data_IF_201518063815
#
_entry.id   IF_201518063815
#
_cell.length_a   1.000
_cell.length_b   1.000
_cell.length_c   1.000
_cell.angle_alpha   90.00
_cell.angle_beta   90.00
_cell.angle_gamma   90.00
#
_symmetry.space_group_name_H-M   'P 1'
#
loop_
_entity.id
_entity.type
_entity.pdbx_description
1 polymer ?
#
# COMPACT_ATOMS: atom_id res chain seq x y z
N UNK A 1 5.47 21.17 13.60
CA UNK A 1 3.89 20.51 13.08
C UNK A 1 2.88 20.44 13.71
N UNK A 2 2.07 21.13 13.77
CA UNK A 2 0.48 21.80 14.55
C UNK A 2 0.50 19.95 14.97
N UNK A 3 -0.30 19.62 16.01
CA UNK A 3 -0.47 18.33 16.34
C UNK A 3 -0.01 17.04 16.67
N UNK A 4 1.62 17.47 15.80
CA UNK A 4 2.78 16.41 16.55
C UNK A 4 2.81 16.27 17.66
N UNK A 5 3.40 16.97 18.50
CA UNK A 5 3.45 16.87 20.03
C UNK A 5 2.79 16.64 20.59
N UNK A 6 1.24 17.69 20.96
CA UNK A 6 0.15 16.97 21.22
C UNK A 6 -0.17 15.56 21.27
N UNK A 7 0.17 14.88 19.90
CA UNK A 7 -1.28 13.40 19.60
C UNK A 7 0.77 12.38 20.07
N UNK A 8 1.64 13.02 20.42
CA UNK A 8 2.82 12.56 21.26
C UNK A 8 3.37 12.43 22.52
N UNK A 9 2.25 12.62 23.11
CA UNK A 9 2.36 12.83 24.56
C UNK A 9 2.38 11.43 25.31
N UNK A 10 3.15 11.33 26.39
CA UNK A 10 2.69 9.86 27.21
C UNK A 10 2.00 10.16 27.88
N UNK A 11 1.92 11.65 28.49
CA UNK A 11 1.33 11.79 29.64
C UNK A 11 -0.41 11.06 29.31
N UNK A 12 -0.65 12.03 27.97
CA UNK A 12 -2.13 11.22 27.78
C UNK A 12 -2.31 9.62 27.03
N UNK A 13 -1.18 9.28 26.50
CA UNK A 13 -1.14 7.85 26.34
C UNK A 13 -1.12 6.93 27.70
N UNK A 14 -0.85 7.10 28.86
CA UNK A 14 -0.47 6.44 30.11
C UNK A 14 -2.30 6.66 30.47
N UNK A 15 -3.04 7.99 30.87
CA UNK A 15 -3.92 8.18 30.60
C UNK A 15 -5.22 7.51 29.69
N UNK A 16 -4.74 7.36 28.71
CA UNK A 16 -5.60 6.06 27.63
C UNK A 16 -5.40 4.75 27.81
N UNK A 17 -4.71 4.49 28.03
CA UNK A 17 -3.71 3.08 28.60
C UNK A 17 -5.06 2.57 29.67
N UNK A 18 -4.72 3.13 30.75
CA UNK A 18 -5.46 3.31 32.06
C UNK A 18 -6.65 2.86 32.18
N UNK A 19 -7.87 4.19 31.22
CA UNK A 19 -9.08 4.01 30.85
C UNK A 19 -9.72 2.65 30.05
N UNK A 20 -9.24 2.09 29.46
CA UNK A 20 -8.86 1.17 28.70
C UNK A 20 -9.04 0.09 28.92
N UNK A 21 -7.86 -0.29 30.19
CA UNK A 21 -7.44 -1.42 30.94
C UNK A 21 -9.00 -1.16 31.83
N UNK A 22 -9.51 -0.29 32.74
CA UNK A 22 -10.77 -0.25 33.47
C UNK A 22 -11.89 -0.61 31.95
N UNK A 23 -11.97 -0.21 31.36
CA UNK A 23 -13.43 -0.58 30.27
C UNK A 23 -13.30 -1.76 29.69
N UNK A 24 -11.99 -2.45 29.49
CA UNK A 24 -11.94 -4.01 29.41
C UNK A 24 -12.17 -4.94 30.53
N UNK A 25 -12.04 -4.68 31.76
CA UNK A 25 -12.66 -4.80 32.85
C UNK A 25 -13.53 -5.86 32.91
N UNK A 26 -13.44 -7.58 32.96
CA UNK A 26 -14.07 -8.45 32.59
C UNK A 26 -14.46 -9.41 31.58
N UNK A 27 -13.65 -8.53 30.61
CA UNK A 27 -13.67 -8.83 29.01
C UNK A 27 -15.00 -8.44 28.45
N UNK A 28 -15.25 -9.07 27.09
CA UNK A 28 -16.41 -8.87 26.33
C UNK A 28 -17.45 -9.64 27.02
N UNK A 29 -18.71 -9.03 26.85
CA UNK A 29 -19.99 -9.62 27.58
C UNK A 29 -20.21 -10.13 28.86
N UNK A 30 -19.21 -9.71 29.82
CA UNK A 30 -18.12 -9.69 31.27
C UNK A 30 -18.20 -11.56 31.23
N UNK A 31 -17.75 -11.93 30.25
CA UNK A 31 -17.57 -13.49 30.02
C UNK A 31 -15.65 -13.79 30.41
N UNK A 32 -15.05 -13.16 29.88
CA UNK A 32 -13.73 -12.66 29.96
C UNK A 32 -12.91 -12.96 28.75
N UNK A 33 -13.96 -13.26 27.60
CA UNK A 33 -13.13 -13.21 26.69
C UNK A 33 -12.69 -11.79 25.86
N UNK A 34 -11.82 -11.85 25.05
CA UNK A 34 -10.59 -10.60 24.64
C UNK A 34 -11.84 -9.75 23.44
N UNK A 35 -11.90 -8.29 23.61
CA UNK A 35 -12.22 -7.50 22.72
C UNK A 35 -11.13 -7.53 21.45
N UNK A 36 -11.79 -8.07 19.81
CA UNK A 36 -10.70 -8.41 19.14
C UNK A 36 -11.05 -6.68 17.89
N UNK A 37 -9.98 -6.41 17.85
CA UNK A 37 -9.85 -4.93 17.14
C UNK A 37 -9.05 -5.03 15.95
N UNK A 38 -9.53 -5.33 14.64
CA UNK A 38 -8.61 -5.15 13.58
C UNK A 38 -8.52 -3.68 13.23
N UNK A 39 -7.35 -3.64 12.36
CA UNK A 39 -6.86 -2.30 11.44
C UNK A 39 -6.52 -3.05 10.67
N UNK A 40 -6.68 -2.27 9.32
CA UNK A 40 -6.31 -2.38 7.93
C UNK A 40 -5.39 -1.26 7.40
N UNK A 41 -4.43 -1.13 7.84
CA UNK A 41 -3.17 -0.38 7.76
C UNK A 41 -2.09 -0.02 7.84
N UNK A 42 -1.19 -0.87 7.36
CA UNK A 42 0.09 -0.98 7.48
C UNK A 42 1.08 0.52 8.06
N UNK A 43 0.54 1.41 8.23
CA UNK A 43 0.90 2.28 8.95
C UNK A 43 0.50 2.41 10.38
N UNK A 44 -0.64 2.07 10.73
CA UNK A 44 -1.36 1.55 12.33
C UNK A 44 -0.03 0.24 12.65
N UNK A 45 0.07 -0.79 12.12
CA UNK A 45 0.51 -2.07 12.12
C UNK A 45 2.20 -1.53 12.65
N UNK A 46 2.81 -0.77 11.62
CA UNK A 46 4.03 -0.06 12.05
C UNK A 46 3.83 0.61 13.42
N UNK A 47 2.91 1.51 13.67
CA UNK A 47 2.97 2.27 14.77
C UNK A 47 2.34 1.24 16.26
N UNK A 48 1.76 0.68 15.85
CA UNK A 48 1.57 -0.67 17.23
C UNK A 48 2.97 -1.13 17.48
N UNK A 49 3.93 -1.59 16.57
CA UNK A 49 4.85 -2.37 16.85
C UNK A 49 5.97 -1.59 17.21
N UNK A 50 6.15 -0.44 16.79
CA UNK A 50 6.98 0.56 16.82
C UNK A 50 7.08 1.21 18.48
N UNK A 51 5.80 1.53 19.01
CA UNK A 51 5.79 2.05 20.08
C UNK A 51 5.32 0.84 21.31
N UNK A 52 4.95 -0.86 21.08
CA UNK A 52 4.72 -1.85 21.82
C UNK A 52 3.58 -1.33 22.48
N UNK A 53 2.45 -1.25 21.62
CA UNK A 53 0.79 -0.49 21.93
C UNK A 53 0.90 -2.22 22.63
N UNK A 54 0.86 -2.95 21.97
CA UNK A 54 -0.17 -4.27 22.48
C UNK A 54 0.40 -4.79 24.15
N UNK A 55 1.49 -4.40 24.14
CA UNK A 55 2.24 -4.91 25.17
C UNK A 55 1.80 -4.09 26.86
N UNK A 56 1.10 -2.67 26.15
CA UNK A 56 0.77 -1.71 27.25
C UNK A 56 -1.17 -1.93 27.06
N UNK A 57 -1.41 -3.12 26.67
CA UNK A 57 -2.89 -3.36 26.87
C UNK A 57 -3.39 -4.32 27.50
N UNK A 58 -4.33 -4.32 28.09
CA UNK A 58 -4.74 -5.97 28.58
C UNK A 58 -5.03 -6.65 28.13
N UNK A 59 -4.85 -8.48 28.44
CA UNK A 59 -5.16 -9.48 27.70
C UNK A 59 -6.52 -9.74 27.24
N UNK A 60 -7.54 -9.01 28.17
CA UNK A 60 -8.69 -8.64 27.45
C UNK A 60 -9.00 -7.68 26.35
N UNK A 61 -7.80 -7.40 25.86
CA UNK A 61 -7.84 -6.68 24.18
C UNK A 61 -6.97 -7.56 23.71
N UNK A 62 -7.22 -7.23 22.71
CA UNK A 62 -6.61 -7.90 21.19
C UNK A 62 -6.27 -7.41 20.03
N UNK A 63 -5.49 -7.44 19.39
CA UNK A 63 -5.03 -6.19 17.83
C UNK A 63 -4.81 -7.12 16.98
N UNK A 64 -5.65 -7.06 15.83
CA UNK A 64 -5.50 -7.89 14.70
C UNK A 64 -5.43 -7.01 13.45
N UNK A 65 -3.92 -7.51 12.91
CA UNK A 65 -3.25 -7.02 12.23
C UNK A 65 -4.29 -7.68 10.38
N UNK A 66 -5.01 -6.76 10.02
CA UNK A 66 -5.68 -7.16 8.92
C UNK A 66 -4.91 -6.99 7.59
N UNK A 67 -5.56 -7.27 6.31
CA UNK A 67 -5.13 -6.63 4.85
C UNK A 67 -4.63 -5.68 4.46
N UNK A 68 -3.78 -4.75 5.40
CA UNK A 68 -3.89 -3.60 5.01
C UNK A 68 -2.59 -3.04 3.96
N UNK A 69 -2.16 -3.46 3.79
CA UNK A 69 -0.90 -3.81 3.00
C UNK A 69 -1.52 -3.92 1.30
N UNK A 70 -1.73 -2.94 0.15
CA UNK A 70 -2.01 -2.75 -1.35
C UNK A 70 -1.09 -3.67 -1.61
N UNK A 71 0.38 -4.00 -1.51
CA UNK A 71 1.28 -4.81 -2.44
C UNK A 71 1.23 -6.50 -1.80
N UNK A 72 0.41 -6.31 -0.77
CA UNK A 72 0.68 -8.06 0.23
C UNK A 72 -0.16 -8.46 -0.37
N UNK A 73 -1.43 -7.53 -0.87
CA UNK A 73 -2.43 -8.30 -1.55
C UNK A 73 -2.68 -8.49 -2.35
N UNK A 74 -1.96 -8.12 -3.32
CA UNK A 74 -2.16 -8.27 -4.94
C UNK A 74 -2.49 -9.92 -5.65
N UNK A 75 -3.43 -10.35 -6.02
CA UNK A 75 -3.31 -11.62 -6.79
C UNK A 75 -1.94 -11.83 -7.35
N UNK A 76 -1.40 -13.07 -7.52
CA UNK A 76 0.12 -13.44 -8.02
C UNK A 76 -0.04 -13.53 -9.93
N UNK A 77 -1.36 -13.57 -10.44
CA UNK A 77 -1.84 -13.83 -11.37
C UNK A 77 -1.23 -12.35 -11.72
N UNK A 78 -2.08 -11.24 -11.36
CA UNK A 78 -1.83 -9.60 -11.95
C UNK A 78 -0.19 -9.10 -11.52
N UNK A 79 0.41 -10.38 -10.96
CA UNK A 79 1.86 -10.38 -10.94
C UNK A 79 2.93 -10.50 -12.15
N UNK A 80 1.85 -11.71 -12.81
CA UNK A 80 2.41 -12.20 -13.77
C UNK A 80 2.11 -11.60 -15.45
N UNK A 81 0.72 -11.23 -15.20
CA UNK A 81 0.09 -9.75 -16.30
C UNK A 81 1.47 -8.74 -15.85
N UNK A 82 1.60 -8.35 -15.24
CA UNK A 82 2.68 -7.09 -15.00
C UNK A 82 3.89 -7.39 -15.54
N UNK A 83 4.96 -8.48 -15.43
CA UNK A 83 5.68 -9.12 -15.75
C UNK A 83 5.95 -9.73 -17.14
N UNK A 84 4.84 -9.97 -17.80
CA UNK A 84 4.48 -10.27 -19.44
C UNK A 84 4.49 -8.84 -20.08
N UNK A 85 3.57 -8.16 -19.32
CA UNK A 85 3.95 -6.75 -20.29
C UNK A 85 4.76 -5.92 -20.07
N UNK A 86 5.88 -6.08 -19.14
CA UNK A 86 7.16 -5.80 -18.71
C UNK A 86 8.25 -6.72 -20.00
N UNK A 87 8.22 -7.30 -20.56
CA UNK A 87 8.78 -8.44 -21.16
C UNK A 87 8.59 -7.89 -22.46
N UNK A 88 7.44 -7.31 -22.88
CA UNK A 88 7.00 -6.70 -24.33
C UNK A 88 8.15 -5.74 -24.61
N UNK A 89 8.50 -6.07 -26.27
CA UNK A 89 9.18 -5.29 -26.98
C UNK A 89 8.54 -3.34 -26.90
N UNK A 90 9.67 -2.43 -26.78
CA UNK A 90 9.16 -1.60 -27.05
C UNK A 90 8.73 -1.16 -25.78
N UNK A 91 7.82 -2.00 -24.88
CA UNK A 91 7.69 -1.28 -23.31
C UNK A 91 8.65 -0.83 -22.96
N UNK A 92 8.45 -0.03 -21.89
CA UNK A 92 9.11 0.83 -20.43
C UNK A 92 8.27 0.57 -19.62
N UNK A 93 7.98 -0.41 -18.56
CA UNK A 93 7.15 -0.67 -17.60
C UNK A 93 7.65 0.08 -16.31
N UNK A 94 7.17 0.67 -15.91
CA UNK A 94 6.80 1.07 -14.35
C UNK A 94 6.02 0.87 -13.25
N UNK A 95 7.25 0.50 -12.10
CA UNK A 95 6.38 0.34 -10.94
C UNK A 95 6.95 0.98 -9.58
N UNK A 96 6.33 1.20 -8.54
CA UNK A 96 6.83 1.51 -6.65
C UNK A 96 8.55 0.47 -6.66
N UNK A 97 8.89 1.42 -5.59
CA UNK A 97 9.51 0.11 -5.88
C UNK A 97 9.17 -1.18 -4.81
N UNK A 98 8.32 -1.02 -4.05
CA UNK A 98 7.91 -2.66 -2.71
C UNK A 98 7.34 -3.86 -3.58
N UNK A 99 6.86 -3.20 -4.95
CA UNK A 99 6.22 -3.63 -6.18
C UNK A 99 7.51 -4.75 -6.99
N UNK A 100 8.99 -4.17 -6.93
CA UNK A 100 9.95 -5.10 -7.60
C UNK A 100 10.21 -6.17 -7.06
N UNK A 101 10.52 -6.58 -5.94
CA UNK A 101 10.37 -8.09 -4.91
C UNK A 101 9.12 -8.54 -4.53
N UNK A 102 8.08 -8.26 -5.80
CA UNK A 102 7.15 -9.33 -5.31
C UNK A 102 6.87 -10.55 -6.07
N UNK A 103 6.86 -11.55 -5.86
CA UNK A 103 6.95 -13.01 -6.82
C UNK A 103 5.59 -12.99 -7.36
N UNK A 104 5.65 -13.50 -8.59
CA UNK A 104 4.97 -13.96 -9.08
C UNK A 104 4.66 -15.28 -9.45
N UNK A 105 4.31 -16.19 -10.62
CA UNK A 105 4.36 -17.91 -10.39
C UNK A 105 5.60 -18.18 -10.67
N UNK A 106 6.71 -17.57 -11.34
CA UNK A 106 7.74 -17.63 -12.12
C UNK A 106 8.77 -17.09 -11.67
N UNK A 107 8.72 -15.85 -11.29
CA UNK A 107 9.74 -14.83 -11.32
C UNK A 107 9.49 -13.09 -10.88
N UNK A 108 9.92 -12.42 -10.41
CA UNK A 108 9.34 -11.05 -10.27
C UNK A 108 9.88 -10.00 -11.19
N UNK A 109 9.36 -8.11 -10.99
CA UNK A 109 9.50 -7.89 -11.58
C UNK A 109 10.90 -7.05 -11.52
N UNK A 110 11.99 -7.63 -10.54
CA UNK A 110 13.37 -7.00 -10.57
C UNK A 110 14.31 -8.63 -11.38
N UNK A 111 13.76 -9.79 -11.36
CA UNK A 111 14.40 -10.45 -12.34
C UNK A 111 14.19 -10.11 -13.40
N UNK A 112 12.92 -9.89 -14.02
CA UNK A 112 12.43 -9.77 -15.66
C UNK A 112 13.50 -8.61 -15.54
N UNK A 113 13.80 -7.84 -15.19
CA UNK A 113 14.54 -6.45 -15.32
C UNK A 113 16.12 -7.05 -15.64
N UNK A 114 16.60 -8.04 -14.68
CA UNK A 114 17.79 -8.48 -14.78
C UNK A 114 18.19 -10.00 -16.34
N UNK A 115 16.66 -9.85 -16.65
CA UNK A 115 16.97 -10.57 -18.29
C UNK A 115 16.64 -9.77 -19.13
N UNK A 116 16.22 -8.26 -18.77
CA UNK A 116 16.66 -6.75 -20.07
C UNK A 116 15.71 -6.74 -20.15
N UNK A 117 14.45 -6.65 -19.57
CA UNK A 117 13.13 -5.82 -19.42
C UNK A 117 13.35 -4.79 -19.17
N UNK A 118 13.05 -3.42 -19.74
CA UNK A 118 12.87 -1.98 -19.04
C UNK A 118 12.05 -1.54 -18.24
N UNK A 119 11.97 -2.08 -16.70
CA UNK A 119 11.28 -1.82 -15.87
C UNK A 119 12.23 -0.94 -15.04
N UNK A 120 11.79 0.17 -14.82
CA UNK A 120 11.98 1.29 -13.69
C UNK A 120 10.89 1.53 -12.71
N UNK A 121 12.07 1.95 -11.43
CA UNK A 121 11.36 2.38 -10.12
C UNK A 121 10.81 3.78 -10.29
N UNK A 122 9.55 3.93 -9.49
CA UNK A 122 9.22 5.65 -9.61
C UNK A 122 8.34 5.39 -8.35
N UNK A 123 8.70 6.77 -7.74
CA UNK A 123 7.94 7.69 -6.51
C UNK A 123 6.21 7.80 -6.62
N UNK A 124 6.35 7.79 -7.94
CA UNK A 124 4.53 8.59 -8.40
C UNK A 124 4.40 8.55 -9.46
N UNK A 125 3.18 8.36 -10.00
CA UNK A 125 2.40 8.03 -11.18
C UNK A 125 2.85 9.02 -12.25
N UNK A 126 3.12 10.19 -11.77
CA UNK A 126 3.93 11.44 -12.42
C UNK A 126 5.41 11.41 -13.18
N UNK A 127 6.01 10.38 -12.56
CA UNK A 127 7.22 10.79 -12.67
C UNK A 127 6.76 9.37 -14.14
N UNK A 128 6.03 8.60 -14.14
CA UNK A 128 5.68 7.45 -14.94
C UNK A 128 5.23 8.53 -16.46
N UNK A 129 4.44 9.22 -16.05
CA UNK A 129 4.22 10.17 -17.08
C UNK A 129 5.21 11.33 -17.72
N UNK A 130 6.23 11.30 -16.76
CA UNK A 130 7.44 12.32 -17.04
C UNK A 130 8.64 10.85 -18.16
N UNK A 131 8.42 9.81 -17.31
CA UNK A 131 8.89 8.96 -18.60
C UNK A 131 8.45 8.95 -20.27
N UNK A 132 6.97 8.63 -20.36
CA UNK A 132 6.31 8.64 -21.33
C UNK A 132 6.80 9.99 -22.33
N UNK A 133 6.06 11.04 -21.97
CA UNK A 133 7.09 12.21 -22.85
C UNK A 133 8.52 12.40 -23.10
N UNK A 134 9.29 11.93 -22.49
CA UNK A 134 10.40 11.74 -22.60
C UNK A 134 11.04 10.29 -23.84
N UNK A 135 9.72 9.57 -24.03
CA UNK A 135 10.25 8.52 -24.95
C UNK A 135 9.01 8.06 -25.66
N UNK A 136 8.79 9.16 -26.65
CA UNK A 136 7.43 9.19 -27.69
C UNK A 136 7.73 7.83 -28.70
N UNK A 137 8.38 6.97 -28.43
CA UNK A 137 8.50 5.52 -29.55
C UNK A 137 8.21 4.92 -28.69
N UNK A 138 8.10 4.86 -27.82
CA UNK A 138 8.18 3.98 -26.53
C UNK A 138 6.57 3.94 -26.09
N UNK A 139 6.07 2.45 -25.34
CA UNK A 139 4.99 2.58 -24.82
C UNK A 139 5.04 2.54 -23.27
N UNK A 140 5.08 3.31 -22.70
CA UNK A 140 5.21 3.70 -20.98
C UNK A 140 3.82 3.12 -20.50
N UNK A 141 3.95 2.33 -19.31
CA UNK A 141 3.02 1.56 -18.40
C UNK A 141 3.32 1.49 -17.09
N UNK A 142 2.48 2.01 -16.77
CA UNK A 142 2.38 2.48 -14.97
C UNK A 142 1.37 1.57 -14.41
N UNK A 143 2.39 0.77 -13.39
CA UNK A 143 1.52 -0.77 -12.94
C UNK A 143 1.34 0.04 -11.75
N UNK A 144 0.04 0.33 -11.56
CA UNK A 144 -1.08 0.70 -10.53
C UNK A 144 -1.21 0.11 -9.26
N UNK A 145 -0.90 0.26 -8.22
CA UNK A 145 -1.56 -1.02 -7.32
C UNK A 145 -1.45 0.42 -5.85
N UNK A 146 -2.34 0.17 -5.28
CA UNK A 146 -2.68 0.82 -3.59
C UNK A 146 -4.28 0.64 -3.62
N UNK A 147 -4.69 0.95 -2.45
CA UNK A 147 -6.01 1.64 -1.98
C UNK A 147 -5.71 2.84 -1.88
N UNK A 148 -7.61 3.20 -1.57
CA UNK A 148 -8.10 4.58 -2.02
C UNK A 148 -7.58 5.91 -1.81
N UNK A 149 -6.41 5.90 -0.94
CA UNK A 149 -5.04 6.90 -0.90
C UNK A 149 -3.85 7.19 -2.10
N UNK A 150 -3.77 5.81 -3.11
CA UNK A 150 -3.10 5.69 -4.20
C UNK A 150 -3.74 6.37 -5.56
N UNK A 151 -5.19 5.94 -5.40
CA UNK A 151 -6.01 6.23 -6.82
C UNK A 151 -6.39 7.09 -7.38
N UNK A 152 -6.26 8.20 -6.36
CA UNK A 152 -6.77 9.87 -6.80
C UNK A 152 -5.54 10.48 -7.79
N UNK A 153 -4.17 9.94 -6.91
CA UNK A 153 -3.18 10.35 -8.24
C UNK A 153 -2.57 9.83 -9.25
N UNK A 154 -3.22 8.38 -9.10
CA UNK A 154 -3.18 7.70 -10.80
C UNK A 154 -4.13 8.34 -11.30
N UNK A 155 -5.61 8.55 -10.98
CA UNK A 155 -6.58 9.41 -11.72
C UNK A 155 -6.34 10.80 -12.60
N UNK A 156 -5.50 11.64 -11.00
CA UNK A 156 -5.05 12.91 -11.89
C UNK A 156 -3.45 13.10 -12.69
N UNK A 157 -3.12 11.72 -12.52
CA UNK A 157 -2.60 11.17 -14.08
C UNK A 157 -2.52 11.46 -15.02
N UNK A 158 -3.71 10.38 -14.90
CA UNK A 158 -4.46 9.71 -16.82
C UNK A 158 -4.98 11.30 -17.09
N UNK A 159 -5.29 12.39 -16.31
CA UNK A 159 -6.23 13.50 -16.42
C UNK A 159 -5.46 14.24 -17.19
N UNK A 160 -4.15 14.36 -16.41
CA UNK A 160 -3.28 14.94 -17.35
C UNK A 160 -2.48 14.57 -18.35
N UNK A 161 -2.06 13.51 -18.83
CA UNK A 161 -1.84 13.02 -19.93
C UNK A 161 -2.79 12.84 -20.85
N UNK A 162 -3.98 12.88 -20.42
CA UNK A 162 -5.15 13.28 -21.66
C UNK A 162 -5.32 14.72 -22.15
N UNK A 163 -4.83 16.01 -20.88
CA UNK A 163 -5.01 17.12 -21.70
C UNK A 163 -3.77 17.70 -22.37
N UNK A 164 -2.57 16.89 -22.21
CA UNK A 164 -1.61 17.09 -22.84
C UNK A 164 -1.46 16.22 -23.88
N UNK A 165 -2.35 15.18 -24.27
CA UNK A 165 -2.33 14.68 -25.71
C UNK A 165 -1.30 13.84 -25.87
N UNK A 166 -1.18 12.86 -24.66
CA UNK A 166 0.17 12.09 -24.38
C UNK A 166 -0.36 10.81 -24.95
N UNK A 167 -0.58 9.96 -25.67
CA UNK A 167 -1.28 9.12 -26.40
C UNK A 167 -0.11 7.14 -25.77
N UNK A 168 1.02 7.81 -25.51
CA UNK A 168 1.46 6.06 -25.38
C UNK A 168 1.82 6.15 -23.79
N UNK A 169 1.26 6.82 -22.76
CA UNK A 169 1.12 6.00 -21.66
C UNK A 169 0.00 5.52 -21.16
N UNK A 170 0.07 4.84 -20.84
CA UNK A 170 -1.17 3.90 -20.12
C UNK A 170 -1.05 3.04 -18.16
N UNK A 171 -2.06 2.68 -17.73
CA UNK A 171 -2.01 2.47 -16.71
C UNK A 171 -2.41 1.00 -16.31
N UNK A 172 -1.98 -0.63 -15.44
CA UNK A 172 -1.94 -1.25 -15.28
C UNK A 172 -3.17 -1.18 -14.00
N UNK A 173 -4.10 -1.17 -14.20
CA UNK A 173 -4.94 -0.64 -12.72
C UNK A 173 -5.28 -1.80 -12.12
N UNK A 174 -4.49 -1.61 -10.72
CA UNK A 174 -5.04 -2.73 -9.69
C UNK A 174 -4.87 -2.59 -8.49
N UNK A 175 -5.71 -1.40 -8.70
CA UNK A 175 -6.05 -0.58 -7.00
C UNK A 175 -7.14 -1.29 -6.62
N UNK A 176 -7.37 -1.41 -5.40
CA UNK A 176 -7.84 -2.64 -4.28
C UNK A 176 -8.63 -1.58 -3.46
N UNK A 177 -9.72 -1.66 -3.44
CA UNK A 177 -10.37 -1.13 -2.05
C UNK A 177 -10.67 -1.64 -0.98
N UNK A 178 -10.58 -1.23 -0.10
CA UNK A 178 -10.66 -1.88 1.47
C UNK A 178 -11.98 -2.08 1.71
N UNK A 179 -12.68 -2.98 1.76
CA UNK A 179 -13.96 -3.23 1.65
C UNK A 179 -14.36 -3.05 2.91
N UNK A 180 -15.18 -2.62 3.74
CA UNK A 180 -15.77 -2.28 5.21
C UNK A 180 -15.29 -3.47 5.88
N UNK A 181 -14.90 -3.77 6.99
CA UNK A 181 -15.32 -5.06 7.96
C UNK A 181 -16.80 -5.23 7.94
N UNK A 182 -16.83 -6.52 7.98
CA UNK A 182 -18.43 -6.97 8.36
C UNK A 182 -18.62 -7.42 9.58
#
# INVERSE_FOLDING_TARGET
MKYVDEYRDPAAARVAVRRITELAAGGRDGTGAPYAFMEVCGGHTHTIYRHGIEQLLPETVELIHGPGCPVCVIPMGRVDDAISLAEQPGVIFTSFGDMMRVPGSTSSLLEAKARGADVRMVYSPLDALKIAVKNPDRRVIFFAVGFETTAPSTAVTLLRAREAGIMNFSVFSNHVTIVPPL
#
